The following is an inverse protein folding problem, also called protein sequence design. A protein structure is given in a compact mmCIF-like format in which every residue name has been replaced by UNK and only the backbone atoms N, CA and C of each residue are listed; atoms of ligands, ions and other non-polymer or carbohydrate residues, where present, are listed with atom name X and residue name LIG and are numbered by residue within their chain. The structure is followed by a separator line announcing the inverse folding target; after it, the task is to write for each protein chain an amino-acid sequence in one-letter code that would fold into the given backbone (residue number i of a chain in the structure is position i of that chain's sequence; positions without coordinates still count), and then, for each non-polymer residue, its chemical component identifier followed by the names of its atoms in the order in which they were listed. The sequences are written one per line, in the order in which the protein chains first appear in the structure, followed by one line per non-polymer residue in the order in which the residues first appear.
data_IF_429845244023
#
_entry.id   IF_429845244023
#
_cell.length_a   1.000
_cell.length_b   1.000
_cell.length_c   1.000
_cell.angle_alpha   90.00
_cell.angle_beta   90.00
_cell.angle_gamma   90.00
#
_symmetry.space_group_name_H-M   'P 1'
#
loop_
_entity.id
_entity.type
_entity.pdbx_description
1 polymer ?
#
# COMPACT_ATOMS: atom_id res chain seq x y z
N UNK A 1 -23.32 16.05 3.79
CA UNK A 1 -22.14 16.78 4.58
C UNK A 1 -20.70 16.56 3.74
N UNK A 2 -20.06 18.01 3.22
CA UNK A 2 -19.08 18.09 2.61
C UNK A 2 -17.57 18.14 2.85
N UNK A 3 -17.62 17.82 4.57
CA UNK A 3 -16.75 18.05 5.13
C UNK A 3 -15.72 16.55 5.43
N UNK A 4 -14.47 16.39 4.81
CA UNK A 4 -13.85 14.59 5.24
C UNK A 4 -14.05 14.61 6.53
N UNK A 5 -13.76 13.09 6.59
CA UNK A 5 -13.64 12.38 8.14
C UNK A 5 -12.29 13.03 8.18
N UNK A 6 -12.02 12.71 9.43
CA UNK A 6 -10.54 13.44 10.43
C UNK A 6 -9.98 12.18 10.45
N UNK A 7 -8.92 11.80 9.61
CA UNK A 7 -8.70 10.84 9.02
C UNK A 7 -8.03 10.35 7.70
N UNK A 8 -7.76 9.29 7.51
CA UNK A 8 -7.25 8.93 5.95
C UNK A 8 -7.87 9.81 5.34
N UNK A 9 -9.59 10.30 5.09
CA UNK A 9 -10.11 10.96 4.00
C UNK A 9 -9.23 12.51 3.81
N UNK A 10 -8.55 13.30 4.69
CA UNK A 10 -7.96 14.53 4.55
C UNK A 10 -7.00 14.33 3.49
N UNK A 11 -6.22 12.84 2.86
CA UNK A 11 -5.35 12.45 1.79
C UNK A 11 -6.55 12.73 0.32
N UNK A 12 -7.70 12.54 0.23
CA UNK A 12 -8.57 12.40 -0.87
C UNK A 12 -8.69 13.76 -1.13
N UNK A 13 -8.53 14.61 -0.18
CA UNK A 13 -8.73 16.10 -0.51
C UNK A 13 -7.37 16.37 -1.37
N UNK A 14 -6.52 16.24 -0.33
CA UNK A 14 -4.86 16.66 -0.77
C UNK A 14 -4.38 15.96 -2.31
N UNK A 15 -4.74 14.58 -2.48
CA UNK A 15 -4.91 14.18 -3.75
C UNK A 15 -5.41 14.97 -5.25
N UNK A 16 -6.87 15.83 -4.87
CA UNK A 16 -7.81 16.44 -6.12
C UNK A 16 -6.65 17.71 -5.89
N UNK A 17 -6.16 18.13 -5.06
CA UNK A 17 -5.43 19.74 -5.08
C UNK A 17 -4.08 19.57 -5.44
N UNK A 18 -3.70 18.05 -5.30
CA UNK A 18 -2.54 18.00 -5.90
C UNK A 18 -2.61 17.78 -7.41
N UNK A 19 -3.32 17.10 -7.98
CA UNK A 19 -3.63 17.29 -9.09
C UNK A 19 -4.01 18.11 -9.67
N UNK A 20 -4.54 19.53 -9.51
CA UNK A 20 -5.08 20.72 -9.82
C UNK A 20 -3.44 21.29 -10.14
N UNK A 21 -2.51 21.16 -9.04
CA UNK A 21 -1.45 22.04 -9.33
C UNK A 21 -0.53 20.79 -10.13
N UNK A 22 -0.43 19.77 -10.31
CA UNK A 22 0.47 18.97 -11.64
C UNK A 22 -0.02 19.43 -12.56
N UNK A 23 -1.72 19.51 -12.65
CA UNK A 23 -2.14 20.14 -14.71
C UNK A 23 -2.17 21.45 -14.55
N UNK A 24 -1.68 22.14 -13.94
CA UNK A 24 -1.43 23.90 -14.02
C UNK A 24 -2.47 24.70 -13.41
N UNK A 25 -3.34 24.05 -12.95
CA UNK A 25 -4.74 24.71 -12.58
C UNK A 25 -4.06 25.05 -11.03
N UNK A 26 -5.45 25.96 -10.76
CA UNK A 26 -5.39 26.34 -9.21
C UNK A 26 -5.25 25.34 -7.90
N UNK A 27 -4.35 24.57 -7.23
CA UNK A 27 -4.82 23.50 -6.25
C UNK A 27 -5.16 24.71 -5.33
N UNK A 28 -5.46 24.19 -4.10
CA UNK A 28 -5.14 24.76 -2.63
C UNK A 28 -4.05 24.18 -1.57
N UNK A 29 -3.32 25.23 -1.33
CA UNK A 29 -2.08 24.83 -0.86
C UNK A 29 -2.36 24.29 0.51
N UNK A 30 -3.35 25.13 0.97
CA UNK A 30 -3.54 24.59 2.92
C UNK A 30 -4.35 23.51 2.93
N UNK A 31 -5.25 22.62 2.22
CA UNK A 31 -5.92 21.96 1.74
C UNK A 31 -4.31 20.86 2.12
N UNK A 32 -3.66 20.78 1.17
CA UNK A 32 -2.46 19.72 1.18
C UNK A 32 -1.76 19.64 2.76
N UNK A 33 -0.90 20.87 2.43
CA UNK A 33 -0.54 21.29 4.22
C UNK A 33 -1.19 20.58 5.03
N UNK A 34 -2.74 20.80 5.03
CA UNK A 34 -2.97 20.39 5.92
C UNK A 34 -3.31 19.00 6.72
N UNK A 35 -3.48 18.34 5.27
CA UNK A 35 -3.34 16.93 5.29
C UNK A 35 -2.27 15.83 5.73
N UNK A 36 -0.66 16.71 5.08
CA UNK A 36 0.21 16.11 5.38
C UNK A 36 0.70 16.82 6.48
N UNK A 37 0.75 17.84 7.54
CA UNK A 37 0.38 17.94 8.69
C UNK A 37 -0.40 17.25 9.46
N UNK A 38 -1.45 16.99 9.47
CA UNK A 38 -2.05 15.95 9.93
C UNK A 38 -1.47 14.33 10.48
N UNK A 39 -1.06 13.95 9.07
CA UNK A 39 -0.53 12.66 8.89
C UNK A 39 0.97 12.93 9.76
N UNK A 40 2.09 14.11 9.71
CA UNK A 40 2.83 13.93 9.99
C UNK A 40 2.26 13.91 11.66
N UNK A 41 1.37 14.33 12.56
CA UNK A 41 1.16 13.93 13.57
C UNK A 41 0.93 12.71 14.10
N UNK A 42 -0.01 12.01 13.41
CA UNK A 42 -0.50 11.17 13.52
C UNK A 42 0.69 9.85 12.51
N UNK A 43 1.61 10.01 12.74
CA UNK A 43 3.19 8.87 12.45
C UNK A 43 3.35 8.27 13.88
N UNK A 44 2.95 7.11 13.91
CA UNK A 44 3.64 5.95 15.09
C UNK A 44 4.85 5.44 15.01
N UNK A 45 5.67 5.81 14.22
CA UNK A 45 7.04 5.00 14.33
C UNK A 45 6.89 3.76 13.26
N UNK A 46 7.84 2.95 13.17
CA UNK A 46 8.37 2.09 12.22
C UNK A 46 7.66 1.64 10.73
N UNK A 47 7.29 3.06 9.86
CA UNK A 47 6.69 3.07 8.79
C UNK A 47 5.15 3.21 9.05
N UNK A 48 4.66 2.96 10.53
CA UNK A 48 3.22 3.25 10.52
C UNK A 48 2.66 4.04 11.03
N UNK A 49 1.53 4.94 10.24
CA UNK A 49 0.16 5.89 11.02
C UNK A 49 -0.53 5.42 11.36
N UNK A 50 -1.10 6.31 12.17
CA UNK A 50 -2.62 6.31 12.96
C UNK A 50 -4.02 6.19 11.58
N UNK A 51 -4.67 5.81 11.67
CA UNK A 51 -6.04 6.59 10.80
C UNK A 51 -6.75 7.48 11.25
N UNK A 52 -6.03 8.40 11.34
CA UNK A 52 -6.67 10.04 12.41
C UNK A 52 -5.67 9.82 13.30
N UNK A 53 -6.16 9.93 14.79
CA UNK A 53 -5.31 10.50 15.95
C UNK A 53 -5.35 9.08 16.79
N UNK A 54 -6.25 7.72 16.45
CA UNK A 54 -5.53 6.74 16.47
C UNK A 54 -5.14 5.28 15.63
N UNK A 55 -4.44 4.74 16.21
CA UNK A 55 -4.37 3.40 15.47
C UNK A 55 -4.95 2.87 15.41
N UNK A 56 -5.32 2.23 14.21
CA UNK A 56 -5.93 1.41 13.33
C UNK A 56 -5.08 -0.12 12.96
N UNK A 57 -5.63 -1.06 13.28
CA UNK A 57 -4.74 -2.06 12.91
C UNK A 57 -5.81 -3.17 12.01
N UNK A 58 -5.67 -2.26 10.67
CA UNK A 58 -5.95 -2.33 9.04
C UNK A 58 -5.50 -2.35 8.40
N UNK A 59 -5.68 -2.31 6.67
CA UNK A 59 -4.69 -2.09 5.55
C UNK A 59 -4.78 -0.55 5.08
N UNK A 60 -5.07 0.24 6.02
CA UNK A 60 -5.53 1.83 5.50
C UNK A 60 -3.96 2.39 5.02
N UNK A 61 -2.73 1.64 5.72
CA UNK A 61 -1.48 2.26 5.53
C UNK A 61 -1.82 2.00 4.16
N UNK A 62 -1.65 0.63 3.72
CA UNK A 62 -1.25 0.28 2.13
C UNK A 62 -2.39 0.94 1.61
N UNK A 63 -3.68 1.42 1.56
CA UNK A 63 -4.28 1.70 0.33
C UNK A 63 -4.68 2.89 -0.16
N UNK A 64 -4.64 3.83 1.16
CA UNK A 64 -4.53 5.19 1.02
C UNK A 64 -3.47 5.74 1.65
N UNK A 65 -3.04 5.85 2.95
CA UNK A 65 -2.22 6.73 3.70
C UNK A 65 -0.66 6.92 2.70
N UNK A 66 0.26 5.46 2.76
CA UNK A 66 1.17 5.76 2.49
C UNK A 66 1.14 5.68 0.99
N UNK A 67 0.46 5.16 0.00
CA UNK A 67 0.17 5.70 -1.64
C UNK A 67 -0.17 6.89 -1.58
N UNK A 68 -1.34 7.67 -1.14
CA UNK A 68 -1.56 8.89 -1.28
C UNK A 68 -0.48 10.23 -1.01
N UNK A 69 -0.09 9.57 0.28
CA UNK A 69 0.76 10.38 0.82
C UNK A 69 2.05 11.00 -0.25
N UNK A 70 2.63 9.41 -0.68
CA UNK A 70 3.69 9.39 -1.53
C UNK A 70 3.33 10.46 -2.93
N UNK A 71 2.29 10.08 -3.65
CA UNK A 71 1.57 11.03 -4.65
C UNK A 71 1.34 11.81 -4.55
N UNK A 72 0.90 12.69 -3.94
CA UNK A 72 0.48 13.63 -3.52
C UNK A 72 2.14 14.48 -3.03
N UNK A 73 3.14 14.45 -2.67
CA UNK A 73 4.46 15.02 -2.36
C UNK A 73 5.26 14.68 -3.88
N UNK A 74 4.62 13.42 -4.37
CA UNK A 74 5.62 13.52 -5.97
C UNK A 74 4.89 14.49 -6.85
N UNK A 75 3.17 14.55 -6.72
CA UNK A 75 2.67 15.51 -7.78
C UNK A 75 3.02 17.17 -7.06
N UNK A 76 3.16 17.60 -6.30
CA UNK A 76 3.98 18.75 -5.65
C UNK A 76 5.12 19.13 -5.75
N UNK A 77 5.85 18.48 -6.54
CA UNK A 77 7.31 18.47 -6.05
C UNK A 77 8.03 19.51 -6.52
N UNK A 78 9.02 20.50 -5.88
CA UNK A 78 9.68 22.00 -6.02
C UNK A 78 8.66 23.13 -6.16
N UNK A 79 7.29 22.80 -5.79
CA UNK A 79 6.56 24.32 -4.72
C UNK A 79 6.72 24.85 -3.68
N UNK A 80 6.85 23.66 -2.42
CA UNK A 80 7.36 23.96 -1.39
C UNK A 80 8.59 23.29 -1.30
N UNK A 81 9.81 23.39 -0.34
CA UNK A 81 10.88 23.17 0.31
C UNK A 81 10.44 22.45 1.55
N UNK A 82 9.59 22.45 2.14
CA UNK A 82 9.34 21.74 3.19
C UNK A 82 8.38 20.61 2.90
N UNK A 83 7.70 20.51 1.70
CA UNK A 83 7.10 19.10 1.11
C UNK A 83 8.07 18.40 0.28
N UNK A 84 9.01 19.06 -0.39
CA UNK A 84 9.92 17.89 -0.81
C UNK A 84 10.82 17.32 0.42
N UNK A 85 11.12 18.48 1.46
CA UNK A 85 11.80 17.83 2.87
C UNK A 85 11.27 16.58 3.34
N UNK A 86 10.09 16.91 3.05
CA UNK A 86 8.86 15.33 4.11
C UNK A 86 8.60 14.38 3.34
N UNK A 87 8.91 14.69 1.78
CA UNK A 87 9.00 13.53 0.73
C UNK A 87 10.34 12.84 1.16
N UNK A 88 11.74 13.42 0.52
CA UNK A 88 12.79 12.88 0.80
C UNK A 88 13.28 12.36 1.81
N UNK A 89 13.16 13.20 3.08
CA UNK A 89 13.79 12.99 4.34
C UNK A 89 12.90 11.84 5.11
N UNK A 90 11.45 12.06 4.79
CA UNK A 90 10.91 10.83 5.84
C UNK A 90 9.92 10.19 5.00
N UNK A 91 9.14 10.60 3.82
CA UNK A 91 8.05 9.61 3.08
C UNK A 91 8.76 8.83 2.94
N UNK A 92 9.45 8.60 1.84
CA UNK A 92 10.32 7.37 1.14
C UNK A 92 11.17 6.15 1.96
N UNK A 93 11.59 6.93 3.18
CA UNK A 93 12.03 6.10 3.75
C UNK A 93 10.78 5.27 4.99
N UNK A 94 10.01 5.82 5.27
CA UNK A 94 8.70 5.08 6.18
C UNK A 94 7.73 4.36 4.99
N UNK A 95 7.64 4.90 3.61
CA UNK A 95 6.95 3.86 2.69
C UNK A 95 8.20 2.24 2.41
N UNK A 96 9.25 2.40 2.10
CA UNK A 96 10.12 1.53 1.51
C UNK A 96 9.74 0.77 3.23
N UNK A 97 9.95 1.19 4.88
CA UNK A 97 9.67 0.58 6.00
C UNK A 97 8.49 -0.25 6.08
N UNK A 98 6.94 0.10 5.65
CA UNK A 98 5.82 -0.16 5.03
C UNK A 98 5.85 -1.56 4.59
N UNK A 99 6.30 -0.88 3.26
CA UNK A 99 6.65 -2.21 2.13
C UNK A 99 7.22 -3.44 2.79
N UNK A 100 8.47 -3.03 3.82
CA UNK A 100 8.88 -4.34 3.97
C UNK A 100 8.33 -5.35 4.40
N UNK A 101 7.59 -4.18 5.75
CA UNK A 101 6.77 -4.88 6.71
C UNK A 101 5.56 -5.49 5.83
N UNK A 102 5.17 -5.00 4.60
CA UNK A 102 3.90 -6.12 4.23
C UNK A 102 4.84 -7.32 3.47
N UNK A 103 5.83 -7.58 3.06
CA UNK A 103 5.92 -8.84 2.47
C UNK A 103 6.23 -9.40 3.49
N UNK A 104 6.62 -9.34 4.58
CA UNK A 104 7.03 -10.16 5.80
C UNK A 104 5.46 -11.06 6.27
N UNK A 105 4.83 -10.04 5.94
CA UNK A 105 3.42 -10.62 6.26
C UNK A 105 2.81 -11.70 5.44
N UNK A 106 3.45 -11.79 4.37
CA UNK A 106 2.58 -13.07 3.46
C UNK A 106 3.62 -13.98 3.43
N UNK A 107 2.55 -15.26 4.62
CA UNK A 107 2.58 -16.60 4.74
C UNK A 107 3.00 -17.45 3.46
N UNK A 108 3.91 -18.46 3.43
CA UNK A 108 4.33 -19.18 2.86
C UNK A 108 3.11 -19.56 1.45
N UNK A 109 1.70 -19.90 1.79
CA UNK A 109 0.75 -20.18 1.09
C UNK A 109 -0.06 -19.15 0.66
N UNK A 110 0.90 -17.36 0.63
CA UNK A 110 0.17 -16.51 -0.15
C UNK A 110 -0.85 -15.85 1.02
N UNK A 111 -1.17 -16.08 2.07
CA UNK A 111 -2.35 -15.88 2.92
C UNK A 111 -1.31 -14.98 3.78
N UNK A 112 -2.24 -14.32 4.61
CA UNK A 112 -1.86 -12.70 5.50
C UNK A 112 -3.16 -13.00 6.36
N UNK A 113 -3.16 -12.16 7.61
CA UNK A 113 -3.97 -11.83 8.59
C UNK A 113 -5.13 -10.90 7.93
N UNK A 114 -6.46 -11.45 8.84
CA UNK A 114 -7.60 -11.26 8.34
C UNK A 114 -7.32 -10.01 9.50
N UNK A 115 -7.32 -8.84 9.27
CA UNK A 115 -7.49 -7.65 10.33
C UNK A 115 -8.45 -6.42 9.21
N UNK A 116 -8.73 -5.85 10.51
CA UNK A 116 -9.54 -4.86 9.98
C UNK A 116 -10.43 -4.68 8.95
N UNK A 117 -10.71 -3.41 8.61
CA UNK A 117 -12.08 -3.15 7.98
C UNK A 117 -11.63 -2.87 6.67
N UNK A 118 -12.38 -3.24 5.21
CA UNK A 118 -12.33 -2.99 3.91
C UNK A 118 -11.76 -4.45 3.72
N UNK A 119 -10.94 -4.77 4.13
CA UNK A 119 -10.68 -6.53 4.15
C UNK A 119 -10.75 -7.24 2.53
N UNK A 120 -12.18 -6.79 2.08
CA UNK A 120 -12.87 -7.20 0.85
C UNK A 120 -11.92 -6.38 -0.42
N UNK A 121 -10.55 -5.68 -0.27
CA UNK A 121 -10.10 -5.05 -1.08
C UNK A 121 -8.83 -6.57 -1.59
N UNK A 122 -9.02 -7.20 -1.07
CA UNK A 122 -8.10 -8.46 -1.54
C UNK A 122 -6.48 -8.44 -1.14
N UNK A 123 -6.13 -8.88 -2.19
CA UNK A 123 -4.53 -8.47 -2.21
C UNK A 123 -4.54 -6.89 -3.11
N UNK A 124 -5.08 -6.32 -3.14
CA UNK A 124 -4.98 -4.52 -2.51
C UNK A 124 -4.34 -4.18 -1.34
N UNK A 125 -3.96 -5.11 -0.57
CA UNK A 125 -3.88 -4.81 0.70
C UNK A 125 -2.49 -5.05 1.03
N UNK A 126 -1.51 -4.73 -0.22
CA UNK A 126 -0.21 -4.90 -0.63
C UNK A 126 0.30 -3.61 -1.23
N UNK A 127 -0.42 -2.88 -1.88
CA UNK A 127 -0.45 -1.87 -2.60
C UNK A 127 1.16 -0.76 -2.29
N UNK A 128 1.06 -0.40 -0.93
CA UNK A 128 2.41 -0.16 -0.55
C UNK A 128 3.58 -0.79 -1.34
N UNK A 129 3.47 -1.88 -0.62
CA UNK A 129 4.76 -3.34 -1.13
C UNK A 129 4.72 -3.03 -2.82
N UNK A 130 3.77 -3.13 -3.93
CA UNK A 130 3.55 -2.29 -5.07
C UNK A 130 4.29 -1.71 -5.46
N UNK A 131 3.70 -0.17 -4.79
CA UNK A 131 4.55 0.43 -5.16
C UNK A 131 5.25 0.98 -5.08
N UNK A 132 5.97 0.44 -3.51
CA UNK A 132 7.44 0.67 -3.76
C UNK A 132 8.49 -0.04 -4.65
N UNK A 133 7.76 -1.02 -4.90
CA UNK A 133 8.14 -2.01 -6.29
C UNK A 133 8.47 -0.87 -7.90
N UNK A 134 7.10 -0.40 -7.75
CA UNK A 134 7.06 0.25 -9.01
C UNK A 134 8.11 1.70 -9.00
N UNK A 135 7.99 2.54 -7.79
CA UNK A 135 8.72 3.31 -7.50
C UNK A 135 10.89 3.14 -7.53
N UNK A 136 10.88 1.90 -7.06
CA UNK A 136 12.02 1.30 -7.10
C UNK A 136 12.85 1.98 -5.47
N UNK A 137 11.78 1.90 -4.73
CA UNK A 137 11.92 1.91 -2.91
C UNK A 137 11.92 1.28 -2.31
N UNK A 138 11.95 -0.36 -2.65
CA UNK A 138 12.14 -1.47 -1.86
C UNK A 138 13.95 -1.06 -1.11
N UNK A 139 13.83 -1.82 0.41
CA UNK A 139 15.24 -1.58 0.65
C UNK A 139 16.03 -2.68 0.27
N UNK A 140 16.79 -2.53 0.98
CA UNK A 140 18.03 -3.41 0.43
C UNK A 140 17.69 -5.28 1.14
N UNK A 141 17.12 -5.59 1.59
CA UNK A 141 16.52 -6.62 2.36
C UNK A 141 15.27 -7.43 1.56
N UNK A 142 14.91 -6.46 0.28
CA UNK A 142 13.86 -7.15 -0.28
C UNK A 142 14.52 -6.86 -1.68
N UNK A 143 14.55 -8.15 -2.13
CA UNK A 143 15.57 -8.01 -3.63
C UNK A 143 13.87 -8.17 -4.40
N UNK A 144 13.78 -7.43 -5.87
CA UNK A 144 13.06 -7.47 -6.66
C UNK A 144 12.02 -8.61 -6.98
N UNK A 145 13.22 -9.66 -7.31
CA UNK A 145 12.17 -11.17 -7.37
C UNK A 145 11.16 -11.63 -6.35
N UNK A 146 11.55 -11.51 -5.09
CA UNK A 146 11.33 -12.00 -3.94
C UNK A 146 9.71 -10.94 -3.84
N UNK A 147 10.28 -9.66 -4.38
CA UNK A 147 8.92 -9.21 -4.29
C UNK A 147 7.60 -9.72 -5.09
N UNK A 148 8.19 -9.86 -6.11
CA UNK A 148 6.80 -10.58 -7.52
C UNK A 148 6.71 -11.86 -6.95
N UNK A 149 7.23 -12.66 -6.22
CA UNK A 149 6.85 -14.18 -6.15
C UNK A 149 5.81 -14.07 -4.89
N UNK A 150 6.19 -12.96 -3.60
CA UNK A 150 4.78 -12.41 -2.80
C UNK A 150 3.92 -12.05 -3.67
N UNK A 151 3.91 -11.16 -4.25
CA UNK A 151 2.82 -10.75 -4.53
C UNK A 151 1.74 -11.48 -4.94
N UNK A 152 2.59 -12.41 -5.93
CA UNK A 152 2.18 -13.48 -7.23
C UNK A 152 1.27 -14.59 -6.38
N UNK A 153 1.90 -15.00 -5.06
CA UNK A 153 1.45 -15.63 -4.14
C UNK A 153 -0.19 -15.15 -3.26
N UNK A 154 0.18 -13.51 -2.90
CA UNK A 154 -1.22 -13.43 -2.43
C UNK A 154 -2.23 -12.86 -3.67
N UNK A 155 -1.86 -12.55 -4.74
CA UNK A 155 -2.80 -12.39 -6.00
C UNK A 155 -3.18 -13.77 -6.19
N UNK A 156 -2.56 -14.66 -6.19
CA UNK A 156 -3.60 -16.15 -6.26
C UNK A 156 -4.62 -17.04 -5.03
N UNK A 157 -3.50 -16.43 -3.70
CA UNK A 157 -4.62 -16.76 -2.63
C UNK A 157 -6.12 -15.92 -2.66
N UNK A 158 -6.25 -15.04 -3.29
CA UNK A 158 -7.83 -14.09 -2.90
C UNK A 158 -7.94 -14.18 -4.51
N UNK A 159 -7.72 -13.80 -5.78
CA UNK A 159 -8.02 -13.70 -6.68
C UNK A 159 -8.25 -15.43 -7.77
N UNK A 160 -7.86 -16.25 -7.36
CA UNK A 160 -7.79 -17.42 -7.93
C UNK A 160 -8.86 -18.67 -7.58
N UNK A 161 -9.25 -18.25 -6.40
CA UNK A 161 -10.94 -18.67 -6.25
C UNK A 161 -11.85 -18.44 -7.27
N UNK A 162 -12.40 -19.91 -8.15
CA UNK A 162 -13.39 -19.51 -9.10
C UNK A 162 -14.75 -18.85 -7.76
N UNK A 163 -15.20 -19.14 -6.35
CA UNK A 163 -16.11 -18.65 -5.71
C UNK A 163 -15.85 -16.99 -5.43
N UNK A 164 -14.63 -16.73 -5.58
CA UNK A 164 -13.93 -14.88 -6.16
C UNK A 164 -15.18 -14.57 -6.93
N UNK A 165 -15.53 -14.80 -7.81
CA UNK A 165 -15.65 -14.47 -9.28
C UNK A 165 -17.37 -14.84 -9.28
N UNK A 166 -18.13 -13.91 -9.98
CA UNK A 166 -19.23 -14.32 -10.57
C UNK A 166 -19.93 -14.77 -11.70
N UNK A 167 -20.22 -15.38 -12.50
CA UNK A 167 -20.14 -16.04 -13.31
C UNK A 167 -20.08 -15.19 -14.84
N UNK A 168 -20.71 -14.07 -14.64
CA UNK A 168 -20.05 -12.92 -15.64
C UNK A 168 -18.61 -12.28 -15.35
N UNK A 169 -18.04 -12.68 -14.92
CA UNK A 169 -16.31 -12.81 -14.41
C UNK A 169 -16.21 -11.07 -13.94
N UNK A 170 -17.44 -11.14 -12.60
CA UNK A 170 -17.32 -9.51 -12.27
C UNK A 170 -17.00 -10.55 -10.39
N UNK A 171 -16.07 -9.51 -9.61
CA UNK A 171 -15.68 -9.90 -8.17
C UNK A 171 -16.66 -9.71 -7.75
N UNK A 172 -16.84 -11.11 -6.55
CA UNK A 172 -17.53 -11.10 -5.94
C UNK A 172 -17.03 -10.42 -4.15
N UNK A 173 -18.03 -9.69 -2.95
CA UNK A 173 -17.57 -9.05 -2.16
C UNK A 173 -17.00 -10.08 -1.16
N UNK A 174 -16.22 -10.15 -0.65
CA UNK A 174 -15.16 -11.16 -0.18
C UNK A 174 -13.70 -10.89 0.01
N UNK A 175 -13.10 -11.41 0.43
CA UNK A 175 -11.07 -11.67 0.45
C UNK A 175 -11.39 -12.77 -0.44
N UNK A 176 -11.08 -13.77 -0.14
CA UNK A 176 -11.18 -14.56 -1.05
C UNK A 176 -12.36 -16.10 -0.66
N UNK A 177 -13.46 -15.34 -1.87
CA UNK A 177 -14.31 -16.55 -1.51
C UNK A 177 -15.47 -14.98 -2.08
N UNK A 178 -16.66 -15.82 -1.68
CA UNK A 178 -17.71 -14.77 -1.61
C UNK A 178 -18.39 -14.62 -0.03
N UNK A 179 -18.47 -13.84 0.44
CA UNK A 179 -17.93 -13.26 1.87
C UNK A 179 -18.63 -11.97 2.41
N UNK A 180 -20.13 -11.90 2.19
CA UNK A 180 -20.78 -10.78 1.83
C UNK A 180 -21.14 -9.90 3.19
N UNK A 181 -20.97 -10.59 4.44
CA UNK A 181 -20.81 -9.75 5.66
C UNK A 181 -19.45 -9.12 5.89
N UNK A 182 -18.28 -9.54 5.53
CA UNK A 182 -17.10 -8.28 5.61
C UNK A 182 -17.17 -7.48 4.73
N UNK A 183 -18.37 -6.99 4.05
CA UNK A 183 -18.46 -5.61 3.03
C UNK A 183 -19.19 -4.77 4.05
N UNK A 184 -18.53 -3.39 4.21
CA UNK A 184 -19.03 -2.63 5.09
C UNK A 184 -20.29 -1.98 4.83
N UNK A 185 -20.94 -0.95 5.03
CA UNK A 185 -21.94 -0.20 4.15
C UNK A 185 -21.65 0.35 2.96
N UNK A 186 -20.54 0.79 2.11
CA UNK A 186 -20.10 1.59 1.76
C UNK A 186 -19.16 0.69 0.25
N UNK A 187 -19.26 -0.53 0.40
CA UNK A 187 -18.41 -1.71 -0.42
C UNK A 187 -19.37 -2.16 -1.03
N UNK A 188 -19.38 -1.79 -2.54
CA UNK A 188 -19.61 -1.59 -3.69
C UNK A 188 -19.14 -2.90 -4.49
N UNK A 189 -19.66 -4.11 -5.79
CA UNK A 189 -19.03 -4.54 -6.53
C UNK A 189 -17.75 -3.61 -7.18
N UNK A 190 -17.87 -2.47 -7.41
CA UNK A 190 -16.96 -1.72 -7.93
C UNK A 190 -15.53 -1.38 -6.90
N UNK A 191 -15.88 -1.30 -5.36
CA UNK A 191 -15.10 -1.09 -4.44
C UNK A 191 -14.13 -2.41 -4.30
N UNK A 192 -14.49 -3.77 -4.53
CA UNK A 192 -13.64 -4.39 -4.57
C UNK A 192 -12.67 -4.76 -5.40
N UNK A 193 -12.53 -3.97 -6.73
CA UNK A 193 -11.85 -3.75 -7.17
C UNK A 193 -9.76 -2.99 -7.18
N UNK A 194 -10.28 -2.56 -6.21
CA UNK A 194 -8.90 -1.70 -5.34
C UNK A 194 -8.24 -2.84 -4.67
N UNK A 195 -8.46 -4.40 -5.18
CA UNK A 195 -7.75 -5.48 -5.42
C UNK A 195 -6.59 -5.30 -6.68
N UNK A 196 -7.09 -4.00 -7.85
CA UNK A 196 -6.15 -4.09 -8.67
C UNK A 196 -5.08 -3.49 -8.10
N UNK A 197 -4.93 -2.43 -7.41
CA UNK A 197 -4.02 -1.48 -6.98
C UNK A 197 -2.69 -2.54 -6.14
N UNK A 198 -2.26 -4.11 -6.20
CA UNK A 198 -1.39 -5.32 -6.07
C UNK A 198 -0.86 -5.31 -7.59
N UNK A 199 -0.97 -4.61 -9.00
CA UNK A 199 -0.67 -4.84 -9.83
C UNK A 199 0.37 -3.38 -10.21
N UNK A 200 0.13 -2.33 -9.45
CA UNK A 200 0.68 -1.47 -9.44
C UNK A 200 2.88 -1.66 -10.36
N UNK A 201 3.52 -2.86 -10.14
CA UNK A 201 4.96 -3.28 -10.89
C UNK A 201 4.11 -3.63 -12.46
N UNK A 202 3.07 -3.59 -12.97
CA UNK A 202 2.78 -3.54 -14.28
C UNK A 202 3.79 -2.09 -15.01
N UNK A 203 3.39 -1.45 -14.74
CA UNK A 203 4.47 -0.60 -14.96
C UNK A 203 5.37 -0.25 -15.25
N UNK A 204 6.61 -1.39 -14.64
CA UNK A 204 8.34 -1.86 -14.93
C UNK A 204 8.33 -2.00 -16.41
N UNK A 205 9.20 -1.61 -16.81
CA UNK A 205 9.75 -2.36 -18.29
C UNK A 205 10.21 -3.89 -17.77
N UNK A 206 9.56 -4.94 -19.58
CA UNK A 206 9.98 -6.23 -18.92
C UNK A 206 11.52 -6.57 -18.82
N UNK A 207 12.42 -5.75 -19.06
CA UNK A 207 13.98 -6.06 -19.00
C UNK A 207 13.75 -5.95 -17.21
N UNK A 208 13.12 -4.81 -16.47
CA UNK A 208 13.27 -4.33 -14.83
C UNK A 208 13.53 -5.85 -14.41
N UNK A 209 14.62 -5.85 -13.26
CA UNK A 209 14.95 -7.41 -12.09
C UNK A 209 13.78 -7.60 -12.01
N UNK A 210 12.66 -6.79 -11.24
CA UNK A 210 11.44 -7.33 -10.74
C UNK A 210 10.64 -8.23 -11.90
N UNK A 211 10.80 -8.51 -12.77
CA UNK A 211 10.39 -9.22 -14.31
C UNK A 211 11.73 -10.33 -14.49
N UNK A 212 12.81 -9.75 -14.98
CA UNK A 212 13.65 -10.43 -15.54
C UNK A 212 14.45 -11.39 -14.70
N UNK A 213 14.48 -11.24 -13.38
CA UNK A 213 15.72 -12.11 -12.52
C UNK A 213 14.62 -13.45 -12.17
N UNK A 214 15.38 -14.30 -11.93
CA UNK A 214 14.29 -15.78 -11.69
C UNK A 214 13.97 -15.51 -10.25
N UNK A 215 12.52 -16.39 -10.28
CA UNK A 215 12.18 -16.68 -8.72
C UNK A 215 12.57 -16.76 -7.51
N UNK A 216 12.31 -15.81 -6.33
CA UNK A 216 13.18 -15.72 -5.30
C UNK A 216 12.48 -16.11 -3.61
N UNK A 217 12.31 -17.06 -2.86
CA UNK A 217 11.69 -17.10 -2.31
C UNK A 217 11.34 -15.77 -1.43
N UNK A 218 10.34 -15.36 -0.36
CA UNK A 218 10.03 -14.62 0.11
C UNK A 218 10.16 -15.03 1.74
N UNK A 219 10.29 -13.89 2.65
CA UNK A 219 10.58 -13.81 3.79
C UNK A 219 10.11 -14.62 4.22
N UNK A 220 9.13 -15.38 4.36
CA UNK A 220 8.19 -16.32 5.35
C UNK A 220 8.13 -17.69 4.69
N UNK A 221 8.74 -18.02 3.09
CA UNK A 221 8.72 -19.18 2.44
C UNK A 221 10.79 -19.94 3.15
N UNK A 222 11.63 -18.41 3.28
CA UNK A 222 12.88 -18.53 3.65
C UNK A 222 12.79 -19.49 5.03
N UNK A 223 12.08 -18.60 5.75
CA UNK A 223 12.02 -18.99 7.50
C UNK A 223 11.38 -20.28 7.59
N UNK A 224 10.13 -20.59 7.29
CA UNK A 224 9.24 -21.49 7.48
C UNK A 224 9.18 -22.82 6.59
N UNK A 225 9.55 -22.68 5.70
CA UNK A 225 9.60 -23.77 4.38
C UNK A 225 11.07 -24.48 4.29
N UNK A 226 11.79 -23.58 4.07
CA UNK A 226 12.95 -23.81 3.63
C UNK A 226 14.30 -23.99 5.25
N UNK A 227 14.25 -23.17 5.98
CA UNK A 227 14.53 -22.94 7.61
C UNK A 227 15.76 -22.20 7.12
N UNK A 228 15.82 -21.29 6.08
CA UNK A 228 17.12 -20.58 6.08
C UNK A 228 17.96 -20.10 7.72
N UNK A 229 18.77 -19.70 8.03
CA UNK A 229 19.06 -18.55 8.45
C UNK A 229 18.69 -16.73 8.27
N UNK A 230 17.70 -15.88 8.73
CA UNK A 230 17.42 -14.77 8.59
C UNK A 230 18.06 -13.68 9.51
N UNK A 231 18.14 -12.59 9.25
CA UNK A 231 18.20 -11.71 10.27
C UNK A 231 17.17 -10.64 11.42
N UNK A 232 17.61 -10.88 12.12
CA UNK A 232 16.71 -9.99 13.54
C UNK A 232 16.16 -8.56 12.27
N UNK A 233 14.70 -8.49 12.52
CA UNK A 233 13.98 -7.67 12.01
C UNK A 233 14.22 -6.28 13.12
N UNK A 234 14.28 -4.89 12.74
CA UNK A 234 14.77 -4.07 13.85
C UNK A 234 13.42 -2.64 12.96
N UNK A 235 13.04 -1.86 14.41
CA UNK A 235 12.33 -0.43 14.34
C UNK A 235 12.87 0.31 13.49
N UNK A 236 12.74 0.92 12.48
CA UNK A 236 13.03 1.78 11.61
C UNK A 236 12.67 2.72 12.91
N UNK A 237 13.88 4.12 13.03
CA UNK A 237 14.01 5.34 13.56
C UNK A 237 14.39 6.09 12.66
N UNK A 238 13.93 7.07 12.60
CA UNK A 238 14.16 8.36 11.47
C UNK A 238 15.66 9.08 12.07
N UNK A 239 16.69 9.36 11.66
CA UNK A 239 17.89 9.77 11.98
C UNK A 239 17.86 11.33 12.21
#
# INVERSE_FOLDING_TARGET
NRKPGFNNWLLFSAMTEAFLYATGGPGDPMRIDYALRQHEQWYLGDGTYGDGPEFHADYYNAYVIHPMLTDVLDAVRGRDPEWDRMRDERQLHRLARAAEIQERMIAPDGSWPVLGRSICYRCGAFQTLAQAALLRLLPASLAPAQVRCALSAAIGRTLGRAESWRDDGFLRIGLAGHQPSLGEPYITTGSVYLAAFVFLPLGLPPSDPFWSTPDAPWTSVRAFDLGHDIMADHAYREG
#
